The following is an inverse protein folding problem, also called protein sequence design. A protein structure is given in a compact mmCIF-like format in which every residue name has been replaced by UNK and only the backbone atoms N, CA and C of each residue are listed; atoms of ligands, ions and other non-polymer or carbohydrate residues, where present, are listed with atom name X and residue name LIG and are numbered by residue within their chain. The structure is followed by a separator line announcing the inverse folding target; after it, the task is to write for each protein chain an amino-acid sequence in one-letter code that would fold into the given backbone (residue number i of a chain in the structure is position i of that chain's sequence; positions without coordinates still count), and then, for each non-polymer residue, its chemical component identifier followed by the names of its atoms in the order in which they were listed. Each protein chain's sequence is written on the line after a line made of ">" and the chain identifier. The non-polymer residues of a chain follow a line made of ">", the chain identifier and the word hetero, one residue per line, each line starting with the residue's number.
data_IF_622916237244
#
_entry.id   IF_622916237244
#
_cell.length_a   1.000
_cell.length_b   1.000
_cell.length_c   1.000
_cell.angle_alpha   90.00
_cell.angle_beta   90.00
_cell.angle_gamma   90.00
#
_symmetry.space_group_name_H-M   'P 1'
#
loop_
_entity.id
_entity.type
_entity.pdbx_description
1 polymer ?
#
# COMPACT_ATOMS: atom_id res chain seq x y z
N UNK A 1 47.69 -4.02 -11.38
CA UNK A 1 46.60 -5.40 -11.03
C UNK A 1 46.12 -5.24 -10.13
N UNK A 2 46.54 -5.58 -9.30
CA UNK A 2 46.16 -5.75 -7.81
C UNK A 2 45.18 -4.74 -7.56
N UNK A 3 45.05 -3.57 -7.77
CA UNK A 3 43.97 -2.70 -7.83
C UNK A 3 42.93 -2.76 -8.50
N UNK A 4 42.85 -3.37 -9.59
CA UNK A 4 41.68 -3.27 -10.77
C UNK A 4 41.12 -4.72 -10.13
N UNK A 5 41.36 -5.80 -10.06
CA UNK A 5 40.73 -6.93 -8.94
C UNK A 5 39.93 -6.17 -8.18
N UNK A 6 41.03 -5.30 -7.22
CA UNK A 6 40.40 -5.03 -6.15
C UNK A 6 38.98 -4.02 -5.83
N UNK A 7 38.86 -3.06 -7.63
CA UNK A 7 37.76 -2.08 -7.46
C UNK A 7 36.68 -2.91 -8.67
N UNK A 8 37.13 -3.92 -8.65
CA UNK A 8 36.12 -4.68 -9.76
C UNK A 8 35.34 -5.41 -8.75
N UNK A 9 36.15 -6.15 -7.60
CA UNK A 9 35.55 -6.82 -6.60
C UNK A 9 34.40 -5.83 -5.60
N UNK A 10 34.86 -4.33 -5.50
CA UNK A 10 34.06 -3.60 -4.91
C UNK A 10 32.90 -3.04 -5.55
N UNK A 11 33.10 -3.44 -7.27
CA UNK A 11 31.73 -3.01 -7.98
C UNK A 11 30.82 -4.28 -7.87
N UNK A 12 31.34 -4.91 -7.63
CA UNK A 12 30.64 -6.23 -7.80
C UNK A 12 29.73 -6.70 -6.53
N UNK A 13 29.95 -6.35 -4.98
CA UNK A 13 29.75 -6.26 -4.11
C UNK A 13 28.43 -4.83 -3.85
N UNK A 14 28.77 -3.92 -4.45
CA UNK A 14 27.92 -2.40 -4.15
C UNK A 14 26.81 -3.15 -5.80
N UNK A 15 26.92 -3.87 -6.63
CA UNK A 15 25.92 -3.73 -7.77
C UNK A 15 25.18 -4.76 -6.69
N UNK A 16 25.56 -6.06 -6.16
CA UNK A 16 24.64 -7.04 -5.53
C UNK A 16 23.90 -6.21 -4.01
N UNK A 17 24.22 -5.35 -3.26
CA UNK A 17 23.40 -4.58 -2.12
C UNK A 17 22.54 -3.81 -3.55
N UNK A 18 22.68 -3.14 -4.60
CA UNK A 18 21.43 -2.52 -5.15
C UNK A 18 20.47 -3.75 -5.71
N UNK A 19 21.26 -4.68 -5.97
CA UNK A 19 19.80 -6.09 -6.78
C UNK A 19 19.26 -6.42 -4.97
N UNK A 20 19.82 -6.79 -3.90
CA UNK A 20 19.10 -7.31 -3.30
C UNK A 20 17.98 -6.41 -2.17
N UNK A 21 17.69 -5.25 -3.33
CA UNK A 21 15.48 -4.62 -2.74
C UNK A 21 14.70 -5.75 -2.80
N UNK A 22 14.55 -5.67 -1.66
CA UNK A 22 13.77 -6.81 -0.72
C UNK A 22 12.59 -6.34 -1.73
N UNK A 23 11.56 -7.27 -2.52
CA UNK A 23 10.27 -7.16 -3.10
C UNK A 23 9.77 -7.41 -1.55
N UNK A 24 9.21 -6.27 -0.74
CA UNK A 24 8.54 -6.37 0.26
C UNK A 24 6.70 -6.11 -0.30
N UNK A 25 5.74 -6.17 0.29
CA UNK A 25 4.75 -5.68 0.29
C UNK A 25 4.95 -4.29 -0.29
N UNK A 26 4.21 -3.97 -1.30
CA UNK A 26 4.31 -2.38 -1.70
C UNK A 26 3.40 -1.67 -0.12
N UNK A 27 3.47 -0.62 0.55
CA UNK A 27 3.08 -0.42 0.84
C UNK A 27 2.67 0.99 0.37
N UNK A 28 1.26 1.07 0.02
CA UNK A 28 0.67 2.13 -0.77
C UNK A 28 0.28 3.31 0.72
N UNK A 29 0.22 4.64 0.31
CA UNK A 29 -0.31 5.88 0.85
C UNK A 29 -0.80 6.54 0.10
N UNK A 30 -2.10 6.54 0.14
CA UNK A 30 -3.13 7.25 -0.06
C UNK A 30 -4.10 8.37 0.17
N UNK A 31 -4.16 9.31 -0.45
CA UNK A 31 -5.38 10.23 0.14
C UNK A 31 -6.80 10.29 0.03
N UNK A 32 -7.09 11.38 -0.02
CA UNK A 32 -9.18 11.43 -0.12
C UNK A 32 -9.27 11.22 -1.41
N UNK A 33 -10.63 10.59 -1.90
CA UNK A 33 -10.43 10.05 -3.10
C UNK A 33 -11.58 9.01 -3.27
N UNK A 34 -11.96 8.98 -4.23
CA UNK A 34 -12.48 7.62 -5.08
C UNK A 34 -11.47 7.05 -6.11
N UNK A 35 -11.28 5.81 -5.46
CA UNK A 35 -10.37 5.08 -6.04
C UNK A 35 -10.87 3.62 -7.00
N UNK A 36 -10.69 3.32 -8.12
CA UNK A 36 -10.92 2.15 -8.12
C UNK A 36 -9.66 1.18 -8.16
N UNK A 37 -10.37 -0.34 -8.45
CA UNK A 37 -9.39 -1.66 -7.94
C UNK A 37 -8.25 -1.06 -8.67
N UNK A 38 -8.48 -0.79 -10.10
CA UNK A 38 -7.06 -0.82 -10.99
C UNK A 38 -6.30 0.25 -9.87
N UNK A 39 -6.67 1.07 -10.13
CA UNK A 39 -6.01 2.50 -9.65
C UNK A 39 -4.87 1.73 -8.39
N UNK A 40 -5.40 0.99 -7.90
CA UNK A 40 -4.47 0.46 -6.59
C UNK A 40 -3.48 -0.65 -6.81
N UNK A 41 -4.00 -1.30 -7.71
CA UNK A 41 -2.97 -2.24 -8.27
C UNK A 41 -2.48 -2.88 -6.57
N UNK A 42 -3.33 -3.58 -6.31
CA UNK A 42 -3.48 -4.53 -5.18
C UNK A 42 -3.56 -5.85 -5.80
N UNK A 43 -2.98 -6.63 -5.04
CA UNK A 43 -2.84 -8.64 -5.77
C UNK A 43 -4.15 -8.64 -5.30
N UNK A 44 -4.99 -9.63 -6.34
CA UNK A 44 -6.26 -9.93 -6.05
C UNK A 44 -6.23 -10.92 -4.89
N UNK A 45 -5.10 -11.87 -5.08
CA UNK A 45 -4.96 -13.52 -4.07
C UNK A 45 -4.56 -13.09 -2.51
N UNK A 46 -4.38 -11.40 -2.70
CA UNK A 46 -3.76 -11.25 -1.15
C UNK A 46 -4.50 -10.69 -0.43
N UNK A 47 -4.20 -10.93 1.09
CA UNK A 47 -4.80 -10.12 1.83
C UNK A 47 -4.79 -8.72 2.46
N UNK A 48 -4.92 -7.70 2.28
CA UNK A 48 -4.22 -6.54 2.47
C UNK A 48 -4.83 -5.80 3.50
N UNK A 49 -3.94 -5.03 4.22
CA UNK A 49 -4.65 -4.20 5.40
C UNK A 49 -4.36 -2.81 5.08
N UNK A 50 -5.53 -2.38 6.26
CA UNK A 50 -5.45 -0.57 6.06
C UNK A 50 -5.63 0.04 7.33
N UNK A 51 -4.42 0.88 7.40
CA UNK A 51 -4.59 2.00 8.73
C UNK A 51 -4.40 3.24 8.30
N UNK A 52 -4.48 4.12 9.28
CA UNK A 52 -4.61 5.48 9.38
C UNK A 52 -3.47 5.67 10.54
N UNK A 53 -2.40 6.34 9.79
CA UNK A 53 -1.20 6.60 10.69
C UNK A 53 -1.32 7.89 11.00
N UNK A 54 -2.18 8.79 10.89
CA UNK A 54 -2.39 10.14 11.40
C UNK A 54 -2.19 10.19 13.16
N UNK A 55 -1.91 11.08 13.33
CA UNK A 55 -1.87 11.19 14.81
C UNK A 55 -3.32 12.03 15.56
N UNK A 56 -3.88 12.76 14.70
CA UNK A 56 -4.83 13.46 15.23
C UNK A 56 -6.44 13.69 14.01
N UNK A 57 -6.22 13.16 13.26
CA UNK A 57 -7.02 13.14 11.93
C UNK A 57 -7.52 11.64 11.88
N UNK A 58 -9.13 11.60 11.65
CA UNK A 58 -9.96 10.14 11.27
C UNK A 58 -9.82 10.22 9.81
N UNK A 59 -10.40 8.92 9.64
CA UNK A 59 -10.57 8.74 8.01
C UNK A 59 -11.85 7.56 8.22
N UNK A 60 -12.11 7.89 6.88
CA UNK A 60 -13.31 7.12 6.51
C UNK A 60 -13.37 6.69 5.51
N UNK A 61 -13.11 5.06 5.32
CA UNK A 61 -13.16 4.11 4.41
C UNK A 61 -15.08 3.39 3.85
N UNK A 62 -14.86 3.37 2.48
CA UNK A 62 -15.52 2.41 2.16
C UNK A 62 -15.88 1.72 0.98
N UNK A 63 -16.02 0.80 0.85
CA UNK A 63 -15.55 -0.40 -0.52
C UNK A 63 -16.83 -0.51 -1.34
N UNK A 64 -17.18 -0.27 -2.02
CA UNK A 64 -18.43 -0.51 -3.05
C UNK A 64 -18.33 -1.73 -4.15
N UNK A 65 -18.65 -2.45 -4.49
CA UNK A 65 -18.55 -3.67 -5.86
C UNK A 65 -19.14 -2.62 -6.90
N UNK A 66 -19.31 -3.62 -8.03
CA UNK A 66 -19.08 -2.95 -9.25
C UNK A 66 -20.78 -2.90 -9.46
N UNK A 67 -21.64 -2.84 -8.55
CA UNK A 67 -23.04 -3.00 -8.65
C UNK A 67 -23.11 -1.73 -7.79
N UNK A 68 -22.04 -0.76 -7.00
CA UNK A 68 -22.11 0.05 -6.39
C UNK A 68 -22.79 -0.34 -4.92
N UNK A 69 -22.59 -1.38 -4.37
CA UNK A 69 -23.36 -1.83 -3.08
C UNK A 69 -22.02 -1.87 -2.31
N UNK A 70 -22.13 -1.34 -1.09
CA UNK A 70 -21.22 -1.30 -0.12
C UNK A 70 -21.31 -2.38 0.56
N UNK A 71 -19.76 -3.24 0.38
CA UNK A 71 -19.03 -4.36 0.83
C UNK A 71 -18.38 -4.12 1.95
N UNK A 72 -17.93 -3.02 2.42
CA UNK A 72 -17.20 -2.74 3.87
C UNK A 72 -17.38 -1.56 3.76
N UNK A 73 -17.02 -0.84 5.82
CA UNK A 73 -17.19 0.16 5.96
C UNK A 73 -16.52 0.43 7.10
N UNK A 74 -15.62 1.16 7.23
CA UNK A 74 -14.94 1.57 8.53
C UNK A 74 -14.41 3.22 8.95
N UNK A 75 -14.10 3.13 10.14
CA UNK A 75 -13.99 4.52 10.40
C UNK A 75 -12.85 4.23 10.86
N UNK A 76 -11.66 4.65 10.72
CA UNK A 76 -10.21 4.87 11.27
C UNK A 76 -9.63 5.58 12.52
N UNK A 77 -9.67 5.36 13.31
CA UNK A 77 -9.28 6.99 14.50
C UNK A 77 -7.92 6.99 14.38
N UNK A 78 -7.28 7.70 14.78
CA UNK A 78 -5.95 8.31 14.52
C UNK A 78 -5.29 7.08 15.65
N UNK A 79 -4.37 7.12 14.22
CA UNK A 79 -2.88 6.14 15.09
C UNK A 79 -3.92 4.44 14.96
N UNK A 80 -4.39 4.32 14.31
CA UNK A 80 -5.43 3.10 14.29
C UNK A 80 -4.56 2.06 13.77
N UNK A 81 -4.94 1.23 14.49
CA UNK A 81 -4.12 -0.87 14.08
C UNK A 81 -4.86 -0.65 12.34
N UNK A 82 -3.82 -1.44 11.99
CA UNK A 82 -4.24 -2.48 10.83
C UNK A 82 -5.49 -3.05 10.77
N UNK A 83 -6.61 -2.62 10.16
CA UNK A 83 -7.60 -3.73 9.67
C UNK A 83 -7.45 -4.43 8.35
N UNK A 84 -8.21 -5.84 8.19
CA UNK A 84 -8.58 -6.27 7.38
C UNK A 84 -9.13 -5.56 5.90
N UNK A 85 -9.13 -5.39 5.13
CA UNK A 85 -9.70 -4.68 4.09
C UNK A 85 -9.82 -6.11 2.73
N UNK A 86 -11.03 -5.73 2.74
CA UNK A 86 -12.16 -6.83 1.52
C UNK A 86 -11.39 -6.71 0.48
N UNK A 87 -11.06 -7.82 -0.05
CA UNK A 87 -10.80 -7.97 -1.23
C UNK A 87 -11.31 -6.92 -2.19
N UNK A 88 -10.48 -6.32 -3.18
CA UNK A 88 -11.11 -5.19 -4.05
C UNK A 88 -11.21 -5.89 -5.71
N UNK A 89 -11.85 -6.73 -5.86
CA UNK A 89 -12.36 -7.29 -7.04
C UNK A 89 -11.99 -6.62 -8.01
N UNK A 90 -11.75 -6.56 -9.54
CA UNK A 90 -11.85 -6.28 -10.76
C UNK A 90 -13.44 -5.05 -10.90
N UNK A 91 -13.54 -3.71 -10.54
CA UNK A 91 -14.98 -3.10 -10.84
C UNK A 91 -15.03 -2.66 -9.49
N UNK A 92 -14.63 -2.54 -8.46
CA UNK A 92 -14.75 -2.67 -6.77
C UNK A 92 -14.20 -1.11 -7.22
N UNK A 93 -14.99 -0.21 -6.20
CA UNK A 93 -14.39 1.05 -6.06
C UNK A 93 -14.15 1.47 -4.07
N UNK A 94 -12.69 2.19 -3.87
CA UNK A 94 -12.81 2.71 -2.69
C UNK A 94 -13.20 3.94 -2.60
N UNK A 95 -13.93 4.06 -1.44
CA UNK A 95 -13.78 5.61 -1.23
C UNK A 95 -12.96 5.88 -0.08
N UNK A 96 -12.22 7.21 0.02
CA UNK A 96 -11.36 7.47 1.41
C UNK A 96 -11.74 8.63 1.36
N UNK A 97 -12.27 9.23 3.09
CA UNK A 97 -12.49 10.01 3.08
C UNK A 97 -11.27 10.60 4.50
N UNK A 98 -10.56 11.71 4.32
CA UNK A 98 -9.64 12.23 5.03
C UNK A 98 -8.96 13.03 5.14
N UNK A 99 -8.35 13.85 6.08
CA UNK A 99 -7.72 15.20 5.81
C UNK A 99 -6.33 15.11 5.96
N UNK A 100 -5.52 13.48 6.12
CA UNK A 100 -4.14 13.25 5.79
C UNK A 100 -4.04 12.03 5.15
N UNK A 101 -3.48 10.94 4.92
CA UNK A 101 -2.74 10.12 4.28
C UNK A 101 -3.23 8.82 5.45
N UNK A 102 -3.65 8.02 4.29
CA UNK A 102 -3.78 5.95 4.83
C UNK A 102 -3.03 5.25 4.03
N UNK A 103 -2.66 4.31 5.11
CA UNK A 103 -1.44 3.12 4.58
C UNK A 103 -2.39 1.98 4.17
N UNK A 104 -2.20 1.46 2.88
CA UNK A 104 -2.59 0.12 2.85
C UNK A 104 -1.46 -0.89 2.56
N UNK A 105 -1.37 -2.24 3.04
CA UNK A 105 -0.57 -2.48 2.95
C UNK A 105 -0.11 -4.22 2.24
#
# INVERSE_FOLDING_TARGET
>A
MKKFFFMFLLCLYLSFNLLSIPSMAQQKTIKEGVYRSEDLNLSENMTHTIKNPSNNEYAFIMAFDSNQITQQYMQLIPNSEAYILTPLEPGYQLLVVTNDEIIID
#
